data_IF_168609687192
#
_entry.id   IF_168609687192
#
_cell.length_a   1.000
_cell.length_b   1.000
_cell.length_c   1.000
_cell.angle_alpha   90.00
_cell.angle_beta   90.00
_cell.angle_gamma   90.00
#
_symmetry.space_group_name_H-M   'P 1'
#
loop_
_entity.id
_entity.type
_entity.pdbx_description
1 polymer ?
#
# COMPACT_ATOMS: atom_id res chain seq x y z
N UNK A 1 12.20 -5.56 1.82
CA UNK A 1 11.90 -4.75 2.52
C UNK A 1 11.98 -2.97 2.18
N UNK A 2 10.85 -2.83 1.21
CA UNK A 2 10.69 -1.51 1.21
C UNK A 2 9.57 -1.19 2.33
N UNK A 3 9.96 0.03 2.49
CA UNK A 3 9.29 0.61 3.42
C UNK A 3 9.26 2.70 3.10
N UNK A 4 8.16 3.07 2.59
CA UNK A 4 8.36 4.23 2.13
C UNK A 4 6.76 4.83 1.79
N UNK A 5 7.12 6.52 2.45
CA UNK A 5 5.79 6.99 2.38
C UNK A 5 6.06 8.41 1.35
N UNK A 6 5.34 8.96 0.86
CA UNK A 6 5.18 10.22 0.29
C UNK A 6 5.79 11.51 1.35
N UNK A 7 6.19 12.50 1.06
CA UNK A 7 6.36 14.08 1.54
C UNK A 7 5.07 14.63 2.09
N UNK A 8 3.82 14.30 1.51
CA UNK A 8 2.24 14.75 1.48
C UNK A 8 1.49 13.65 2.59
N UNK A 9 1.94 12.74 2.62
CA UNK A 9 1.88 11.73 3.31
C UNK A 9 2.14 11.56 4.75
N UNK A 10 3.49 11.76 4.75
CA UNK A 10 4.22 12.92 6.24
C UNK A 10 3.54 13.68 7.13
N UNK A 11 2.93 14.85 6.21
CA UNK A 11 2.48 16.03 6.77
C UNK A 11 0.65 15.67 7.04
N UNK A 12 0.16 15.16 6.25
CA UNK A 12 -1.20 15.15 5.90
C UNK A 12 -1.85 13.56 5.82
N UNK A 13 -1.32 12.57 6.31
CA UNK A 13 -1.33 10.99 6.29
C UNK A 13 -2.74 10.71 6.39
N UNK A 14 -3.53 11.13 7.66
CA UNK A 14 -4.95 10.43 7.92
C UNK A 14 -6.05 11.46 7.19
N UNK A 15 -5.98 12.68 6.49
CA UNK A 15 -6.03 13.28 5.42
C UNK A 15 -6.31 12.55 4.13
N UNK A 16 -4.91 12.25 3.70
CA UNK A 16 -4.77 11.63 2.20
C UNK A 16 -5.55 10.49 2.30
N UNK A 17 -5.59 9.83 3.32
CA UNK A 17 -5.92 8.20 3.30
C UNK A 17 -7.88 8.09 2.83
N UNK A 18 -8.16 9.29 3.40
CA UNK A 18 -9.86 9.47 3.29
C UNK A 18 -10.35 10.39 1.77
N UNK A 19 -9.41 11.52 1.59
CA UNK A 19 -9.54 12.07 0.58
C UNK A 19 -8.37 11.78 -1.12
N UNK A 20 -7.50 11.17 -1.08
CA UNK A 20 -7.01 11.00 -1.95
C UNK A 20 -6.23 9.68 -2.44
N UNK A 21 -6.33 8.89 -1.08
CA UNK A 21 -6.21 7.16 -1.93
C UNK A 21 -7.43 6.75 -2.34
N UNK A 22 -7.17 5.69 -3.27
CA UNK A 22 -8.04 5.07 -3.80
C UNK A 22 -7.96 4.11 -4.57
N UNK A 23 -6.72 3.55 -4.58
CA UNK A 23 -5.92 2.15 -4.69
C UNK A 23 -5.21 1.68 -3.89
N UNK A 24 -5.57 0.62 -3.72
CA UNK A 24 -4.32 -0.63 -3.03
C UNK A 24 -3.72 -2.11 -3.76
N UNK A 25 -2.90 -1.97 -3.78
CA UNK A 25 -2.22 -3.10 -4.49
C UNK A 25 -1.14 -3.76 -4.21
N UNK A 26 -0.86 -4.67 -4.31
CA UNK A 26 -0.11 -5.90 -3.78
C UNK A 26 1.54 -5.92 -5.00
N UNK A 27 2.59 -5.14 -4.82
CA UNK A 27 3.63 -4.75 -5.76
C UNK A 27 5.12 -5.71 -5.39
N UNK A 28 5.71 -6.05 -6.38
CA UNK A 28 6.88 -6.89 -6.34
C UNK A 28 8.50 -5.61 -6.51
N UNK A 29 9.42 -5.80 -5.75
CA UNK A 29 10.56 -4.62 -5.82
C UNK A 29 10.40 -3.46 -5.89
N UNK A 30 9.27 -3.08 -5.74
CA UNK A 30 9.08 -1.54 -5.31
C UNK A 30 10.07 -0.62 -5.02
N UNK A 31 10.54 0.77 -5.20
CA UNK A 31 11.27 1.27 -4.16
C UNK A 31 11.65 2.75 -4.57
N UNK A 32 11.01 3.71 -3.17
CA UNK A 32 11.15 4.92 -3.34
C UNK A 32 11.51 5.62 -4.31
N UNK A 33 12.62 5.56 -5.05
CA UNK A 33 12.98 6.02 -6.47
C UNK A 33 11.99 5.53 -7.72
N UNK A 34 11.50 4.99 -7.68
CA UNK A 34 10.33 4.99 -8.52
C UNK A 34 9.62 5.75 -8.98
N UNK A 35 9.38 6.08 -10.37
CA UNK A 35 8.43 7.09 -10.76
C UNK A 35 6.82 6.63 -10.16
N UNK A 36 6.04 7.25 -10.50
CA UNK A 36 4.48 6.33 -10.39
C UNK A 36 4.36 5.44 -11.36
N UNK A 37 4.75 5.94 -12.81
CA UNK A 37 4.78 4.44 -13.88
C UNK A 37 5.45 3.68 -13.73
N UNK A 38 6.48 3.46 -13.01
CA UNK A 38 7.59 2.43 -12.88
C UNK A 38 7.11 1.32 -11.40
N UNK A 39 6.52 1.92 -10.88
CA UNK A 39 5.88 1.45 -9.73
C UNK A 39 4.04 0.70 -10.13
N UNK A 40 3.02 1.84 -10.63
CA UNK A 40 2.95 0.52 -11.13
C UNK A 40 2.82 -0.79 -12.45
N UNK A 41 3.98 -0.25 -12.99
CA UNK A 41 4.28 -1.83 -13.98
C UNK A 41 4.70 -2.66 -12.90
N UNK A 42 5.04 -2.58 -11.96
CA UNK A 42 5.10 -3.52 -10.93
C UNK A 42 4.08 -3.99 -9.74
N UNK A 43 2.99 -3.82 -10.17
CA UNK A 43 1.61 -4.52 -9.75
C UNK A 43 1.64 -5.82 -9.96
N UNK A 44 1.32 -7.02 -8.60
CA UNK A 44 1.28 -8.16 -8.84
C UNK A 44 -0.52 -8.31 -8.88
N UNK A 45 -1.04 -7.41 -7.62
CA UNK A 45 -2.51 -7.77 -8.18
C UNK A 45 -3.12 -6.47 -7.66
N UNK A 46 -4.05 -5.68 -8.03
CA UNK A 46 -4.59 -4.12 -7.33
C UNK A 46 -5.68 -4.49 -7.51
N UNK A 47 -6.49 -3.45 -6.44
CA UNK A 47 -8.12 -3.27 -6.33
C UNK A 47 -8.65 -1.70 -5.38
N UNK A 48 -10.06 -1.19 -5.76
CA UNK A 48 -10.24 -0.10 -5.09
C UNK A 48 -10.40 -0.26 -3.61
N UNK A 49 -9.21 1.13 -3.17
CA UNK A 49 -9.61 1.51 -1.87
C UNK A 49 -10.66 2.51 -1.76
N UNK A 50 -11.00 2.55 -0.59
CA UNK A 50 -11.76 3.74 -0.49
C UNK A 50 -11.73 4.03 1.16
N UNK A 51 -12.28 5.02 1.43
CA UNK A 51 -12.22 5.78 3.03
C UNK A 51 -12.97 4.51 4.02
N UNK A 52 -13.71 4.12 4.24
CA UNK A 52 -14.08 2.69 4.94
C UNK A 52 -12.84 1.96 5.01
N UNK A 53 -12.13 1.02 4.00
CA UNK A 53 -10.91 0.19 4.61
C UNK A 53 -9.95 0.67 5.22
N UNK A 54 -9.96 2.10 6.00
CA UNK A 54 -9.24 2.43 7.07
C UNK A 54 -9.91 3.36 8.10
N UNK A 55 -9.29 2.56 9.28
CA UNK A 55 -9.87 3.16 10.84
C UNK A 55 -8.62 3.49 11.22
N UNK A 56 -8.88 4.62 12.17
CA UNK A 56 -7.87 5.21 13.12
C UNK A 56 -8.18 5.30 14.80
N UNK A 57 -6.89 4.66 15.19
CA UNK A 57 -6.99 4.86 17.10
C UNK A 57 -5.92 5.53 17.54
N UNK A 58 -6.11 6.41 18.46
CA UNK A 58 -4.87 6.63 19.24
C UNK A 58 -3.85 5.80 19.76
N UNK A 59 -2.54 5.46 19.96
CA UNK A 59 -1.57 4.99 19.45
C UNK A 59 -0.38 5.58 20.48
N UNK A 60 -0.35 5.39 22.40
CA UNK A 60 0.33 6.40 22.44
C UNK A 60 0.26 8.37 22.19
N UNK A 61 0.94 8.53 21.29
CA UNK A 61 1.90 10.32 20.99
C UNK A 61 0.95 9.75 19.43
N UNK A 62 0.86 8.49 19.01
CA UNK A 62 0.87 8.47 17.61
C UNK A 62 -0.66 8.09 16.83
N UNK A 63 -0.93 8.52 16.15
CA UNK A 63 -2.27 7.82 15.20
C UNK A 63 -1.96 6.47 14.52
N UNK A 64 -2.46 5.76 15.04
CA UNK A 64 -2.31 4.28 14.02
C UNK A 64 -3.66 4.09 12.92
N UNK A 65 -3.21 4.18 12.26
CA UNK A 65 -3.93 3.75 11.18
C UNK A 65 -3.91 2.41 10.81
N UNK A 66 -4.80 1.81 10.68
CA UNK A 66 -5.07 -0.01 10.88
C UNK A 66 -6.04 0.01 9.31
N UNK A 67 -5.47 -1.13 7.98
CA UNK A 67 -6.33 -1.05 6.56
C UNK A 67 -6.57 -2.68 7.11
N UNK A 68 -8.03 -2.35 6.56
CA UNK A 68 -8.78 -3.89 6.19
C UNK A 68 -7.79 -4.69 5.24
N UNK A 69 -8.01 -6.05 5.25
CA UNK A 69 -7.51 -6.73 4.16
C UNK A 69 -8.48 -6.36 2.65
N UNK A 70 -7.92 -6.88 1.53
CA UNK A 70 -8.67 -7.08 1.14
C UNK A 70 -8.67 -8.76 -0.21
N UNK A 71 -9.64 -9.33 -0.29
CA UNK A 71 -9.32 -11.15 -0.47
C UNK A 71 -10.18 -11.12 -1.93
N UNK A 72 -9.23 -12.17 -2.53
CA UNK A 72 -10.09 -12.21 -4.08
C UNK A 72 -10.08 -11.53 -5.17
N UNK A 73 -8.59 -10.74 -4.71
CA UNK A 73 -8.21 -9.65 -5.66
C UNK A 73 -7.39 -10.33 -6.86
N UNK A 74 -8.04 -10.11 -8.15
CA UNK A 74 -7.79 -10.57 -9.28
C UNK A 74 -5.49 -10.23 -9.62
N UNK A 75 -5.31 -11.45 -9.80
CA UNK A 75 -3.64 -11.40 -10.14
C UNK A 75 -3.58 -10.81 -11.70
N UNK A 76 -2.60 -10.05 -12.17
CA UNK A 76 -2.40 -9.41 -13.58
C UNK A 76 -0.90 -9.84 -13.57
N UNK A 77 -0.18 -10.37 -12.88
CA UNK A 77 1.33 -10.74 -13.19
C UNK A 77 2.06 -11.46 -11.87
N UNK A 78 2.77 -12.42 -12.09
CA UNK A 78 2.97 -13.35 -11.08
C UNK A 78 3.93 -12.89 -10.49
N UNK A 79 4.64 -13.64 -9.04
CA UNK A 79 5.58 -12.95 -8.60
C UNK A 79 6.59 -14.66 -7.87
N UNK A 80 7.61 -14.85 -7.77
CA UNK A 80 8.43 -15.63 -7.17
C UNK A 80 8.77 -15.65 -5.44
N UNK A 81 8.98 -16.56 -4.56
CA UNK A 81 9.86 -16.20 -3.31
C UNK A 81 10.78 -15.36 -3.22
N UNK A 82 11.70 -14.77 -4.14
CA UNK A 82 12.62 -13.93 -4.11
C UNK A 82 12.40 -12.50 -4.15
N UNK A 83 11.36 -12.39 -5.15
CA UNK A 83 10.38 -11.19 -4.88
C UNK A 83 10.04 -10.47 -3.91
N UNK A 84 10.81 -8.95 -3.13
CA UNK A 84 10.34 -8.15 -2.57
C UNK A 84 8.84 -7.68 -2.82
N UNK A 85 7.96 -8.47 -1.70
CA UNK A 85 6.57 -8.06 -1.78
C UNK A 85 5.96 -6.95 -1.06
N UNK A 86 5.77 -6.00 -1.36
CA UNK A 86 5.13 -5.26 -0.63
C UNK A 86 3.13 -4.58 -0.88
N UNK A 87 2.71 -4.04 -0.04
CA UNK A 87 1.87 -3.71 -0.57
C UNK A 87 1.35 -1.95 -0.54
N UNK A 88 1.02 -1.32 -1.24
CA UNK A 88 0.97 -0.18 -2.13
C UNK A 88 -0.37 0.92 -2.15
N UNK A 89 -0.16 1.88 -0.96
CA UNK A 89 -1.49 2.60 -1.25
C UNK A 89 -1.55 3.81 -1.88
N UNK A 90 -1.98 4.29 -3.07
CA UNK A 90 -1.81 4.90 -4.11
C UNK A 90 -3.60 5.69 -4.72
N UNK A 91 -3.38 6.81 -5.61
CA UNK A 91 -4.07 7.92 -5.91
C UNK A 91 -3.75 7.61 -7.48
N UNK A 92 -4.57 6.89 -8.27
CA UNK A 92 -4.94 7.17 -9.60
C UNK A 92 -4.82 8.57 -10.30
N UNK A 93 -5.80 9.30 -9.52
CA UNK A 93 -6.14 10.47 -9.57
C UNK A 93 -4.82 11.80 -9.76
N UNK A 94 -4.24 11.26 -8.46
CA UNK A 94 -3.28 12.60 -8.33
C UNK A 94 -1.86 12.08 -9.01
N UNK A 95 -1.87 10.48 -9.58
CA UNK A 95 -1.18 9.66 -9.92
C UNK A 95 0.46 9.61 -9.27
N UNK A 96 0.34 9.39 -7.67
CA UNK A 96 1.18 9.60 -6.34
C UNK A 96 0.97 8.12 -5.91
N UNK A 97 2.36 7.73 -5.12
CA UNK A 97 1.99 7.14 -4.03
C UNK A 97 2.39 7.05 -2.73
N UNK A 98 1.28 6.86 -1.84
CA UNK A 98 1.35 7.38 -0.36
C UNK A 98 1.99 6.32 -0.16
N UNK A 99 1.75 5.37 0.14
CA UNK A 99 1.95 4.61 0.97
C UNK A 99 2.90 2.43 1.03
N UNK A 100 3.94 2.73 0.97
CA UNK A 100 4.55 1.33 0.80
C UNK A 100 5.12 0.53 2.02
N UNK A 101 4.19 -0.52 2.57
CA UNK A 101 4.56 -1.10 3.37
C UNK A 101 5.25 -2.68 3.14
N UNK A 102 6.09 -3.30 3.65
CA UNK A 102 6.41 -4.66 3.14
C UNK A 102 5.51 -5.65 3.87
N UNK A 103 5.63 -6.82 3.16
CA UNK A 103 4.80 -7.51 3.31
C UNK A 103 5.53 -8.92 3.36
N UNK A 104 5.10 -10.37 3.86
CA UNK A 104 5.64 -11.51 3.43
C UNK A 104 5.36 -12.02 2.62
N UNK A 105 7.00 -12.28 1.89
CA UNK A 105 7.06 -12.77 0.35
C UNK A 105 6.35 -14.04 0.00
N UNK A 106 6.04 -14.39 -0.92
CA UNK A 106 4.91 -15.33 -1.30
C UNK A 106 5.58 -15.94 -2.84
N UNK A 107 5.47 -16.58 -3.29
CA UNK A 107 5.02 -17.66 -5.08
C UNK A 107 3.22 -16.52 -4.95
N UNK A 108 2.99 -15.88 -6.29
CA UNK A 108 1.80 -15.89 -6.77
C UNK A 108 2.06 -16.15 -7.94
N UNK A 109 1.03 -17.27 -8.55
CA UNK A 109 1.02 -17.66 -10.06
C UNK A 109 -0.10 -16.44 -10.52
N UNK A 110 -0.18 -16.56 -12.01
CA UNK A 110 -1.26 -15.83 -12.45
C UNK A 110 -1.56 -16.64 -14.00
N UNK A 111 -2.44 -17.60 -13.40
CA UNK A 111 -2.98 -18.39 -14.12
C UNK A 111 -4.51 -17.50 -14.40
N UNK A 112 -5.41 -18.07 -15.49
CA UNK A 112 -6.67 -17.11 -15.53
C UNK A 112 -7.43 -17.66 -14.45
N UNK A 113 -8.03 -16.64 -13.92
CA UNK A 113 -8.93 -16.74 -12.65
C UNK A 113 -7.81 -16.83 -11.51
N UNK A 114 -6.94 -16.85 -11.02
CA UNK A 114 -5.90 -16.64 -10.04
C UNK A 114 -6.56 -15.58 -9.38
N UNK A 115 -6.69 -15.76 -7.75
CA UNK A 115 -7.22 -14.39 -7.17
C UNK A 115 -5.95 -14.78 -5.60
N UNK A 116 -5.32 -13.69 -5.51
CA UNK A 116 -4.75 -13.39 -4.39
C UNK A 116 -5.61 -12.29 -2.90
N UNK A 117 -5.14 -12.66 -1.56
CA UNK A 117 -5.39 -11.85 -0.90
C UNK A 117 -4.28 -10.32 -0.31
N UNK A 118 -4.85 -9.55 -0.40
CA UNK A 118 -3.36 -8.20 0.13
C UNK A 118 -4.06 -8.20 1.20
N UNK A 119 -2.83 -8.48 2.53
CA UNK A 119 -3.00 -8.57 3.69
C UNK A 119 -3.56 -7.33 4.52
N UNK A 120 -4.25 -7.50 5.61
CA UNK A 120 -4.31 -6.33 6.65
C UNK A 120 -2.66 -5.92 7.29
N UNK A 121 -2.49 -4.54 7.24
CA UNK A 121 -1.80 -4.29 7.72
C UNK A 121 -1.86 -2.50 8.49
N UNK A 122 -0.95 -2.43 9.89
CA UNK A 122 -1.37 -0.87 10.34
C UNK A 122 -0.16 0.03 10.15
N UNK A 123 -0.36 1.25 9.79
CA UNK A 123 1.14 2.14 9.73
C UNK A 123 0.66 3.20 10.86
N UNK A 124 1.61 3.49 11.88
CA UNK A 124 1.65 4.76 12.86
C UNK A 124 1.90 5.98 11.84
N UNK A 125 1.21 6.79 11.86
CA UNK A 125 1.42 8.04 11.94
C UNK A 125 1.96 9.04 12.91
N UNK A 126 3.84 9.16 13.03
CA UNK A 126 4.13 9.59 13.71
C UNK A 126 3.63 11.51 14.25
N UNK A 127 3.40 11.59 15.67
CA UNK A 127 3.47 13.15 15.92
C UNK A 127 4.43 14.06 16.09
N UNK A 128 4.61 15.07 15.04
CA UNK A 128 5.56 15.77 14.67
C UNK A 128 6.20 16.26 16.54
N UNK A 129 7.20 15.35 16.84
CA UNK A 129 7.73 15.66 17.64
C UNK A 129 8.50 17.56 17.75
N UNK A 130 8.32 17.89 18.27
CA UNK A 130 8.99 19.58 18.69
C UNK A 130 9.99 19.41 18.61
N UNK A 131 10.68 20.00 18.20
CA UNK A 131 12.15 20.19 17.67
C UNK A 131 12.98 21.28 18.90
#
# INVERSE_FOLDING_TARGET
MAFFTSNDFKQFGANILKTDANAIALVKGVVKADSYATAISKIVASTTFAAADVSFAANGQDLRATFVAKSGVAVTAAAIITDDLSVMVYSTTSQKIHLCQDVTDRAITNGAGDKVDIPAFTYDIKDPVAA
#
